data_IF_210273665996
#
_entry.id   IF_210273665996
#
_cell.length_a   1.000
_cell.length_b   1.000
_cell.length_c   1.000
_cell.angle_alpha   90.00
_cell.angle_beta   90.00
_cell.angle_gamma   90.00
#
_symmetry.space_group_name_H-M   'P 1'
#
loop_
_entity.id
_entity.type
_entity.pdbx_description
1 polymer ?
#
# COMPACT_ATOMS: atom_id res chain seq x y z
N UNK A 1 11.82 27.90 1.53
CA UNK A 1 11.83 27.26 -0.28
C UNK A 1 11.36 26.30 0.05
N UNK A 2 10.16 25.78 -0.89
CA UNK A 2 10.11 24.06 -0.77
C UNK A 2 11.03 23.51 -1.30
N UNK A 3 11.33 22.48 -0.66
CA UNK A 3 11.92 21.00 -0.75
C UNK A 3 11.37 19.85 -1.20
N UNK A 4 11.62 19.54 -2.59
CA UNK A 4 11.29 18.17 -2.96
C UNK A 4 12.14 17.21 -2.46
N UNK A 5 11.87 15.78 -2.14
CA UNK A 5 12.15 14.30 -1.60
C UNK A 5 11.21 13.57 -2.48
N UNK A 6 12.17 12.66 -3.18
CA UNK A 6 11.66 11.32 -3.57
C UNK A 6 12.66 9.98 -3.05
N UNK A 7 11.37 9.32 -3.09
CA UNK A 7 12.02 8.03 -1.63
C UNK A 7 11.20 6.52 -2.07
N UNK A 8 11.92 5.41 -2.89
CA UNK A 8 11.78 4.48 -2.94
C UNK A 8 12.37 3.34 -1.36
N UNK A 9 11.33 2.59 -1.15
CA UNK A 9 11.48 0.91 -0.88
C UNK A 9 13.17 0.67 -1.06
N UNK A 10 13.57 0.39 -0.16
CA UNK A 10 14.39 -0.35 -0.28
C UNK A 10 14.27 -1.71 -1.09
N UNK A 11 15.95 -2.22 -2.79
CA UNK A 11 15.66 -3.31 -2.68
C UNK A 11 16.17 -4.26 -1.66
N UNK A 12 15.71 -5.69 -2.04
CA UNK A 12 16.05 -6.85 -1.31
C UNK A 12 17.96 -6.61 -1.64
N UNK A 13 18.43 -6.93 -0.54
CA UNK A 13 18.45 -7.32 1.13
C UNK A 13 17.90 -6.11 1.85
N UNK A 14 16.53 -6.05 2.56
CA UNK A 14 16.64 -4.70 2.68
C UNK A 14 17.35 -3.74 4.28
N UNK A 15 17.63 -2.80 4.21
CA UNK A 15 18.31 -1.91 5.02
C UNK A 15 17.67 -1.13 5.98
N UNK A 16 16.60 -0.53 5.59
CA UNK A 16 15.43 0.49 6.03
C UNK A 16 14.37 0.08 5.95
N UNK A 17 14.00 0.38 4.85
CA UNK A 17 12.93 -0.22 4.26
C UNK A 17 12.04 -1.18 3.61
N UNK A 18 11.17 -1.60 3.61
CA UNK A 18 10.70 -2.99 2.77
C UNK A 18 9.29 -2.56 2.38
N UNK A 19 8.86 -3.42 0.96
CA UNK A 19 7.81 -3.29 0.27
C UNK A 19 7.54 -4.87 -0.11
N UNK A 20 6.05 -5.08 -0.46
CA UNK A 20 6.26 -6.64 -1.01
C UNK A 20 4.75 -6.78 -0.99
N UNK A 21 4.38 -7.83 -0.10
CA UNK A 21 2.73 -8.31 0.02
C UNK A 21 2.63 -9.33 0.86
N UNK A 22 1.33 -9.34 1.63
CA UNK A 22 0.66 -10.31 2.66
C UNK A 22 -0.25 -11.03 2.43
N UNK A 23 -0.26 -12.31 2.30
CA UNK A 23 -2.15 -12.55 1.93
C UNK A 23 -1.97 -14.34 2.92
N UNK A 24 -3.95 -14.27 2.79
CA UNK A 24 -4.69 -15.72 3.41
C UNK A 24 -4.79 -16.05 2.06
N UNK A 25 -4.39 -17.65 2.33
CA UNK A 25 -4.20 -18.58 1.29
C UNK A 25 -5.12 -20.07 1.58
N UNK A 26 -6.17 -20.55 0.66
CA UNK A 26 -6.12 -22.12 0.95
C UNK A 26 -7.71 -22.71 1.35
N UNK A 27 -8.46 -21.61 2.46
CA UNK A 27 -9.53 -21.91 3.37
C UNK A 27 -10.63 -21.13 2.77
N UNK A 28 -11.63 -21.80 2.14
CA UNK A 28 -12.76 -21.00 1.66
C UNK A 28 -13.32 -20.34 3.29
N UNK A 29 -13.27 -19.19 3.31
CA UNK A 29 -14.53 -18.34 3.74
C UNK A 29 -15.10 -16.91 3.48
N UNK A 30 -16.13 -17.02 4.23
CA UNK A 30 -16.73 -15.52 3.50
C UNK A 30 -15.77 -14.08 3.36
N UNK A 31 -16.50 -13.54 2.57
CA UNK A 31 -15.35 -12.33 3.02
C UNK A 31 -14.95 -11.29 3.84
N UNK A 32 -16.13 -11.12 4.69
CA UNK A 32 -15.92 -11.08 5.98
C UNK A 32 -15.25 -11.32 6.96
N UNK A 33 -14.92 -12.86 6.78
CA UNK A 33 -14.37 -13.86 7.79
C UNK A 33 -12.92 -13.84 7.14
N UNK A 34 -12.57 -13.66 5.64
CA UNK A 34 -11.33 -13.77 4.85
C UNK A 34 -10.27 -13.07 5.31
N UNK A 35 -11.27 -11.72 5.46
CA UNK A 35 -10.40 -10.12 6.00
C UNK A 35 -9.65 -10.17 7.44
N UNK A 36 -10.27 -11.06 8.21
CA UNK A 36 -9.94 -10.94 9.56
C UNK A 36 -9.42 -12.28 10.05
N UNK A 37 -8.17 -13.18 9.17
CA UNK A 37 -8.09 -14.34 9.46
C UNK A 37 -6.52 -13.87 9.67
N UNK A 38 -5.27 -14.59 10.11
CA UNK A 38 -4.00 -14.67 9.84
C UNK A 38 -4.11 -14.58 9.02
N UNK A 39 -3.04 -14.14 7.93
CA UNK A 39 -2.25 -14.24 7.24
C UNK A 39 -1.37 -15.60 7.14
N UNK A 40 -1.01 -15.97 5.57
CA UNK A 40 -0.47 -17.56 5.91
C UNK A 40 1.08 -17.17 4.89
N UNK A 41 1.01 -16.48 4.11
CA UNK A 41 2.27 -16.01 3.07
C UNK A 41 2.75 -14.46 3.36
N UNK A 42 3.87 -14.09 3.26
CA UNK A 42 4.56 -12.66 2.72
C UNK A 42 5.50 -13.02 1.52
N UNK A 43 5.59 -11.81 1.42
CA UNK A 43 6.94 -11.75 0.08
C UNK A 43 7.71 -10.54 -0.14
N UNK A 44 8.35 -10.27 1.21
CA UNK A 44 8.98 -8.99 0.99
C UNK A 44 10.49 -8.48 0.46
N UNK A 45 10.72 -10.22 -0.60
CA UNK A 45 11.36 -10.17 -1.64
C UNK A 45 11.15 -10.36 -3.26
N UNK A 46 9.80 -10.38 -3.23
CA UNK A 46 9.28 -10.67 -5.14
C UNK A 46 9.89 -9.07 -5.78
N UNK A 47 9.90 -9.30 -7.04
CA UNK A 47 9.82 -8.79 -7.58
C UNK A 47 8.57 -7.99 -8.13
N UNK A 48 7.88 -8.91 -8.42
CA UNK A 48 6.29 -8.42 -9.03
C UNK A 48 5.52 -9.43 -8.26
N UNK A 49 4.48 -9.27 -7.82
CA UNK A 49 3.20 -10.32 -7.84
C UNK A 49 2.04 -10.09 -7.44
N UNK A 50 0.56 -10.91 -7.54
CA UNK A 50 -0.26 -10.53 -7.62
C UNK A 50 -0.54 -9.84 -5.76
N UNK A 51 -0.08 -8.86 -5.85
CA UNK A 51 0.05 -8.08 -4.60
C UNK A 51 -1.33 -7.55 -3.78
N UNK A 52 -2.08 -7.25 -4.56
CA UNK A 52 -3.82 -6.99 -4.65
C UNK A 52 -4.42 -8.25 -5.09
N UNK A 53 -5.44 -9.09 -4.40
CA UNK A 53 -5.81 -10.53 -5.14
C UNK A 53 -6.93 -10.77 -4.35
N UNK A 54 -8.31 -10.94 -4.55
CA UNK A 54 -9.28 -11.81 -4.42
C UNK A 54 -9.59 -12.90 -5.01
N UNK A 55 -9.75 -14.26 -4.47
CA UNK A 55 -9.75 -15.54 -5.85
C UNK A 55 -11.17 -15.98 -4.96
N UNK A 56 -12.22 -16.49 -5.52
CA UNK A 56 -13.43 -16.97 -5.31
C UNK A 56 -13.42 -18.62 -5.17
N UNK A 57 -14.17 -19.25 -4.61
CA UNK A 57 -14.06 -20.82 -4.35
C UNK A 57 -15.47 -21.34 -5.31
N UNK A 58 -15.15 -22.30 -5.68
CA UNK A 58 -16.69 -23.08 -6.11
C UNK A 58 -17.69 -22.89 -5.01
N UNK A 59 -17.50 -23.11 -3.93
CA UNK A 59 -18.46 -22.62 -2.56
C UNK A 59 -19.27 -21.76 -2.99
N UNK A 60 -21.00 -21.36 -2.92
CA UNK A 60 -21.05 -20.00 -3.03
C UNK A 60 -20.61 -19.56 -2.14
N UNK A 61 -20.53 -17.87 -2.45
CA UNK A 61 -20.22 -16.55 -1.02
C UNK A 61 -18.54 -17.17 -0.45
N UNK A 62 -17.94 -17.86 -1.00
CA UNK A 62 -16.74 -18.01 -0.18
C UNK A 62 -15.30 -17.88 -1.15
N UNK A 63 -14.00 -17.54 -0.68
CA UNK A 63 -12.66 -17.01 -0.87
C UNK A 63 -11.83 -17.73 -0.49
N UNK A 64 -11.19 -18.00 -1.10
CA UNK A 64 -10.25 -18.84 -0.58
C UNK A 64 -8.48 -18.25 -0.84
N UNK A 65 -8.23 -16.92 -1.08
CA UNK A 65 -7.23 -16.26 -1.32
C UNK A 65 -7.51 -14.89 -1.57
N UNK A 66 -6.93 -13.87 -0.42
CA UNK A 66 -6.66 -12.61 -0.20
C UNK A 66 -5.28 -11.72 -0.31
N UNK A 67 -5.28 -10.71 -1.40
CA UNK A 67 -3.87 -10.29 -0.62
C UNK A 67 -4.11 -8.87 -0.63
N UNK A 68 -3.02 -8.25 0.30
CA UNK A 68 -2.86 -6.62 0.23
C UNK A 68 -1.50 -6.59 -0.14
N UNK A 69 -0.72 -5.12 -0.33
CA UNK A 69 0.35 -4.47 -0.21
C UNK A 69 0.72 -3.85 0.36
N UNK A 70 2.07 -3.53 1.16
CA UNK A 70 2.68 -3.00 1.99
C UNK A 70 3.74 -2.38 1.56
N UNK A 71 4.15 -0.95 1.62
CA UNK A 71 5.06 -0.25 1.17
C UNK A 71 5.65 0.39 2.22
N UNK A 72 7.04 0.49 2.50
CA UNK A 72 7.27 1.23 3.75
C UNK A 72 8.55 2.30 2.88
N UNK A 73 8.51 3.32 3.46
CA UNK A 73 9.51 4.59 2.86
C UNK A 73 10.14 5.00 4.07
N UNK A 74 11.78 4.75 4.33
CA UNK A 74 12.42 5.78 5.31
C UNK A 74 12.84 7.08 4.76
N UNK A 75 11.51 8.24 5.89
CA UNK A 75 11.78 9.21 5.67
C UNK A 75 12.38 9.78 6.17
N UNK A 76 13.36 9.28 6.73
CA UNK A 76 14.32 9.70 8.15
C UNK A 76 15.54 10.99 7.31
N UNK A 77 15.27 11.14 5.78
CA UNK A 77 16.31 12.32 5.32
C UNK A 77 15.65 13.79 5.13
N UNK A 78 13.84 13.55 5.99
CA UNK A 78 13.22 14.76 5.59
C UNK A 78 13.68 15.52 7.38
N UNK A 79 14.38 16.49 7.38
CA UNK A 79 14.09 17.02 9.08
C UNK A 79 12.74 16.79 9.54
N UNK A 80 13.26 16.38 11.08
CA UNK A 80 12.17 16.72 11.89
C UNK A 80 11.86 17.67 12.46
N UNK A 81 11.96 19.08 11.98
CA UNK A 81 11.32 20.25 12.20
C UNK A 81 10.61 20.67 11.09
N UNK A 82 10.75 19.93 9.80
CA UNK A 82 9.90 20.25 8.54
C UNK A 82 8.32 20.11 8.83
N UNK A 83 7.73 20.85 7.86
CA UNK A 83 6.39 20.62 7.54
C UNK A 83 6.31 20.18 6.04
N UNK A 84 5.39 18.52 5.80
CA UNK A 84 4.85 18.58 4.91
C UNK A 84 3.84 18.86 4.51
N UNK A 85 3.91 19.54 3.34
CA UNK A 85 2.72 20.26 2.94
C UNK A 85 2.09 19.58 1.68
N UNK A 86 3.03 18.72 0.72
CA UNK A 86 2.02 18.18 -0.51
C UNK A 86 3.28 16.03 -0.22
N UNK A 87 1.90 15.19 -1.11
CA UNK A 87 3.07 14.22 -1.37
C UNK A 87 2.25 13.30 -2.23
N UNK A 88 3.10 12.68 -2.96
CA UNK A 88 2.46 11.48 -3.92
C UNK A 88 2.63 10.31 -3.66
N UNK A 89 1.64 9.78 -3.93
CA UNK A 89 2.39 8.03 -3.72
C UNK A 89 2.44 7.33 -4.94
N UNK A 90 3.12 6.40 -6.24
CA UNK A 90 3.19 6.21 -7.33
C UNK A 90 3.70 4.47 -7.09
N UNK A 91 2.88 4.18 -7.70
CA UNK A 91 2.65 2.67 -7.54
C UNK A 91 2.64 1.87 -9.73
N UNK A 92 3.52 1.20 -9.64
CA UNK A 92 3.35 0.68 -10.83
C UNK A 92 2.97 -0.67 -11.06
N UNK A 93 1.81 -0.52 -11.91
CA UNK A 93 0.58 -1.47 -12.10
C UNK A 93 1.15 -2.47 -13.39
N UNK A 94 1.65 -3.91 -13.10
CA UNK A 94 2.00 -4.81 -14.66
C UNK A 94 0.64 -4.75 -15.23
N UNK A 95 -0.37 -5.25 -14.39
CA UNK A 95 -1.34 -6.14 -15.00
C UNK A 95 -2.75 -5.94 -14.04
N UNK A 96 -3.65 -6.08 -14.19
CA UNK A 96 -4.59 -6.20 -13.95
C UNK A 96 -6.04 -7.38 -14.76
N UNK A 97 -7.05 -7.80 -13.47
CA UNK A 97 -7.89 -8.41 -13.88
C UNK A 97 -9.18 -8.20 -13.18
N UNK A 98 -10.26 -8.56 -13.41
CA UNK A 98 -11.69 -8.29 -12.82
C UNK A 98 -12.70 -9.18 -13.19
N UNK A 99 -12.24 -10.78 -13.05
CA UNK A 99 -13.36 -11.97 -13.18
C UNK A 99 -14.09 -12.09 -12.56
N UNK A 100 -14.22 -11.57 -11.33
CA UNK A 100 -15.07 -11.76 -10.24
C UNK A 100 -16.29 -10.51 -10.65
N UNK A 101 -16.38 -9.42 -11.34
CA UNK A 101 -17.08 -8.41 -12.33
C UNK A 101 -17.53 -7.43 -11.03
N UNK A 102 -16.35 -7.40 -9.98
CA UNK A 102 -16.54 -6.44 -9.36
C UNK A 102 -16.91 -4.82 -9.91
N UNK A 103 -17.92 -3.99 -8.77
CA UNK A 103 -17.93 -3.03 -9.41
C UNK A 103 -16.30 -1.78 -9.30
N UNK A 104 -16.44 -1.02 -10.08
CA UNK A 104 -15.62 0.24 -9.99
C UNK A 104 -14.70 0.44 -8.80
N UNK A 105 -15.80 0.94 -8.02
CA UNK A 105 -15.54 1.43 -6.21
C UNK A 105 -14.91 0.11 -5.84
N UNK A 106 -15.76 -1.28 -5.89
CA UNK A 106 -15.06 -2.11 -5.20
C UNK A 106 -13.65 -2.88 -5.34
N UNK A 107 -13.45 -2.99 -6.55
CA UNK A 107 -11.85 -3.16 -7.52
C UNK A 107 -10.78 -1.98 -7.25
N UNK A 108 -11.64 -1.08 -6.85
CA UNK A 108 -10.55 0.26 -6.71
C UNK A 108 -9.21 0.12 -6.19
N UNK A 109 -8.03 0.67 -6.18
CA UNK A 109 -6.95 0.89 -5.53
C UNK A 109 -7.45 2.02 -4.61
N UNK A 110 -6.88 1.16 -3.25
CA UNK A 110 -7.43 2.08 -2.15
C UNK A 110 -5.54 2.22 -1.13
N UNK A 111 -5.47 3.53 -1.01
CA UNK A 111 -3.89 3.68 0.06
C UNK A 111 -4.47 3.81 1.41
N UNK A 112 -3.96 3.15 2.09
CA UNK A 112 -4.71 2.65 4.03
C UNK A 112 -3.11 3.13 4.37
N UNK A 113 -3.29 3.19 6.12
CA UNK A 113 -1.81 3.09 6.74
C UNK A 113 -1.96 1.56 7.33
N UNK A 114 -0.77 1.05 7.57
CA UNK A 114 -0.85 -0.35 7.48
C UNK A 114 0.74 -0.43 9.08
N UNK A 115 0.65 -1.21 10.08
CA UNK A 115 1.87 -1.00 11.13
C UNK A 115 2.05 -2.63 10.96
N UNK A 116 3.19 -3.09 10.32
CA UNK A 116 3.98 -4.92 10.14
C UNK A 116 4.94 -4.19 11.44
N UNK A 117 5.12 -5.98 11.66
CA UNK A 117 5.90 -5.54 12.92
C UNK A 117 7.55 -5.50 12.69
N UNK A 118 7.82 -5.08 11.42
CA UNK A 118 9.64 -4.67 10.95
C UNK A 118 9.08 -3.40 10.38
N UNK A 119 10.48 -2.91 10.08
CA UNK A 119 10.78 -2.09 9.16
C UNK A 119 11.38 -2.94 7.62
N UNK A 120 11.85 -3.39 7.87
CA UNK A 120 12.99 -4.31 6.91
C UNK A 120 12.10 -5.74 6.47
N UNK A 121 11.26 -6.04 6.87
CA UNK A 121 11.05 -7.76 6.63
C UNK A 121 9.57 -7.57 6.79
N UNK A 122 8.66 -8.45 6.07
CA UNK A 122 7.39 -8.83 6.31
C UNK A 122 7.40 -10.03 6.40
N UNK A 123 6.29 -10.00 7.69
CA UNK A 123 5.86 -11.73 7.29
C UNK A 123 4.35 -12.19 7.32
N UNK A 124 3.93 -13.07 7.80
CA UNK A 124 2.26 -13.46 7.04
C UNK A 124 1.21 -12.83 8.44
N UNK A 125 2.14 -12.62 9.79
CA UNK A 125 0.98 -11.83 10.69
C UNK A 125 0.52 -10.45 10.25
N UNK A 126 1.48 -10.08 9.58
CA UNK A 126 0.99 -8.44 8.67
C UNK A 126 0.18 -8.45 7.89
N UNK A 127 -0.52 -9.94 7.45
CA UNK A 127 -1.65 -9.63 7.22
C UNK A 127 -2.87 -9.16 8.09
N UNK A 128 -2.74 -9.73 9.52
CA UNK A 128 -3.97 -9.58 10.48
C UNK A 128 -4.41 -7.87 10.36
N UNK A 129 -5.52 -7.82 10.43
CA UNK A 129 -6.84 -6.82 10.53
C UNK A 129 -6.80 -5.35 11.50
N UNK A 130 -5.96 -6.20 12.42
CA UNK A 130 -5.14 -5.44 13.40
C UNK A 130 -4.31 -4.43 13.24
N UNK A 131 -3.26 -4.65 11.75
CA UNK A 131 -1.84 -3.95 11.31
C UNK A 131 -2.65 -2.84 10.39
N UNK A 132 -3.81 -2.69 10.29
CA UNK A 132 -4.32 -1.93 9.06
C UNK A 132 -5.42 -0.71 9.45
N UNK A 133 -4.92 0.11 9.09
CA UNK A 133 -6.07 1.29 9.34
C UNK A 133 -6.48 1.66 8.06
N UNK A 134 -7.89 1.44 8.50
CA UNK A 134 -8.75 1.82 7.05
C UNK A 134 -9.29 3.19 6.20
N UNK A 135 -8.57 3.89 6.85
CA UNK A 135 -8.73 5.38 6.58
C UNK A 135 -8.19 5.51 4.92
N UNK A 136 -8.63 6.54 4.57
CA UNK A 136 -8.14 6.56 3.00
C UNK A 136 -7.37 7.62 3.17
N UNK A 137 -6.31 7.51 2.82
CA UNK A 137 -5.08 8.49 2.71
C UNK A 137 -4.61 9.19 1.49
N UNK A 138 -5.53 8.97 0.23
CA UNK A 138 -5.74 9.63 -1.16
C UNK A 138 -6.70 8.86 -1.37
N UNK A 139 -7.32 9.83 -2.63
CA UNK A 139 -8.80 9.44 -3.03
C UNK A 139 -8.35 8.18 -3.79
N UNK A 140 -9.50 7.21 -3.91
CA UNK A 140 -9.12 5.92 -4.68
C UNK A 140 -8.99 5.83 -6.54
N UNK A 141 -8.55 5.16 -6.81
CA UNK A 141 -8.45 4.77 -8.22
C UNK A 141 -9.18 3.59 -8.80
N UNK A 142 -10.05 4.35 -9.11
CA UNK A 142 -11.03 3.45 -9.84
C UNK A 142 -10.59 2.41 -11.37
N UNK A 143 -11.17 1.07 -11.05
CA UNK A 143 -10.85 0.23 -11.21
C UNK A 143 -10.43 0.03 -12.80
N UNK A 144 -11.52 1.06 -13.92
CA UNK A 144 -11.16 1.90 -15.10
C UNK A 144 -10.25 2.63 -15.60
N UNK A 145 -9.99 3.16 -14.57
CA UNK A 145 -8.85 4.70 -14.20
C UNK A 145 -7.60 4.20 -13.98
N UNK A 146 -7.11 2.84 -13.24
CA UNK A 146 -5.85 2.17 -13.27
C UNK A 146 -5.30 1.86 -14.50
N UNK A 147 -4.32 2.35 -14.99
CA UNK A 147 -3.74 1.97 -16.10
C UNK A 147 -2.50 0.91 -15.83
N UNK A 148 -2.70 -0.13 -16.67
CA UNK A 148 -1.51 -1.07 -16.54
C UNK A 148 -0.28 -1.18 -17.11
N UNK A 149 0.97 -1.37 -16.91
CA UNK A 149 2.17 -1.22 -17.78
C UNK A 149 2.66 0.55 -17.34
N UNK A 150 2.60 1.29 -16.71
CA UNK A 150 2.31 2.54 -15.90
C UNK A 150 2.50 2.46 -14.57
N UNK A 151 2.89 3.69 -14.44
CA UNK A 151 2.79 4.26 -12.66
C UNK A 151 1.20 4.72 -12.53
N UNK A 152 0.91 4.65 -11.51
CA UNK A 152 -0.78 5.03 -10.85
C UNK A 152 -0.48 5.96 -9.59
N UNK A 153 -0.41 6.88 -10.08
CA UNK A 153 0.05 8.48 -8.84
C UNK A 153 -1.46 8.60 -7.96
N UNK A 154 -1.14 8.19 -6.83
CA UNK A 154 -1.85 8.86 -5.98
C UNK A 154 -1.81 10.21 -4.67
N UNK A 155 -2.21 11.10 -5.12
CA UNK A 155 -1.64 12.29 -4.22
C UNK A 155 -2.66 12.34 -2.59
N UNK A 156 -1.99 12.52 -1.87
CA UNK A 156 -2.36 11.71 -0.40
C UNK A 156 -3.38 13.03 -0.09
N UNK A 157 -4.10 13.29 0.49
CA UNK A 157 -5.21 14.18 1.32
C UNK A 157 -4.88 14.30 2.60
N UNK A 158 -5.74 15.57 3.79
CA UNK A 158 -5.23 15.72 4.52
C UNK A 158 -4.84 14.71 5.59
N UNK A 159 -5.08 13.23 5.77
CA UNK A 159 -5.24 12.67 6.34
C UNK A 159 -3.89 11.56 6.27
N UNK A 160 -3.23 11.63 4.83
CA UNK A 160 -1.82 11.39 4.71
C UNK A 160 -0.87 12.20 4.71
N UNK A 161 -1.18 12.92 4.50
CA UNK A 161 -0.39 14.12 5.50
C UNK A 161 -0.35 14.45 6.58
N UNK A 162 -0.73 13.97 7.44
CA UNK A 162 -1.18 14.24 8.93
C UNK A 162 -0.15 12.84 9.11
N UNK A 163 -0.58 12.18 8.74
CA UNK A 163 0.82 10.49 8.94
C UNK A 163 1.60 10.82 8.74
N UNK A 164 2.56 11.29 7.70
CA UNK A 164 3.86 11.71 7.42
C UNK A 164 4.32 12.83 8.20
N UNK A 165 3.46 13.89 8.70
CA UNK A 165 4.03 14.86 9.32
C UNK A 165 3.80 14.49 11.37
N UNK A 166 3.41 13.16 11.27
CA UNK A 166 3.31 12.78 12.99
C UNK A 166 4.28 11.85 12.69
N UNK A 167 4.87 10.79 11.75
CA UNK A 167 5.68 9.70 12.53
C UNK A 167 6.87 9.84 10.95
N UNK A 168 6.47 10.80 9.76
CA UNK A 168 7.59 10.69 8.91
C UNK A 168 8.37 11.55 8.64
N UNK A 169 9.17 11.92 9.51
CA UNK A 169 10.30 12.96 9.72
C UNK A 169 11.51 12.83 10.81
N UNK A 170 12.60 12.79 10.40
CA UNK A 170 13.57 12.93 11.58
C UNK A 170 14.30 11.76 11.47
N UNK A 171 15.25 11.44 12.20
CA UNK A 171 15.50 9.89 12.87
C UNK A 171 14.80 8.87 12.91
N UNK A 172 15.00 7.95 12.23
CA UNK A 172 13.90 7.03 12.65
C UNK A 172 12.70 7.06 12.00
N UNK A 173 12.48 8.13 11.37
CA UNK A 173 11.00 8.52 10.26
C UNK A 173 10.50 7.36 9.25
N UNK A 174 9.44 7.16 9.06
CA UNK A 174 8.73 5.98 8.15
C UNK A 174 7.44 6.66 7.62
N UNK A 175 7.41 6.27 6.55
CA UNK A 175 5.85 6.35 5.89
C UNK A 175 5.48 5.10 5.51
N UNK A 176 4.31 4.38 6.21
CA UNK A 176 3.95 2.97 6.01
C UNK A 176 2.19 2.80 5.50
N UNK A 177 2.69 2.75 4.27
CA UNK A 177 1.55 2.88 3.42
C UNK A 177 0.89 1.13 3.06
N UNK A 178 -0.36 1.35 3.28
CA UNK A 178 -0.78 0.08 2.68
C UNK A 178 -1.84 0.54 0.87
N UNK A 179 -1.47 -0.86 0.33
CA UNK A 179 -3.00 -0.62 -0.81
C UNK A 179 -3.54 -2.06 -0.91
N UNK A 180 -5.02 -1.52 -1.32
CA UNK A 180 -6.09 -2.79 -0.80
C UNK A 180 -7.16 -2.08 -1.80
N UNK A 181 -7.81 -3.47 -1.83
CA UNK A 181 -9.24 -3.00 -2.91
C UNK A 181 -10.21 -1.84 -2.48
N UNK A 182 -10.80 -0.68 -2.59
CA UNK A 182 -12.20 -0.54 -2.53
C UNK A 182 -12.92 -1.25 -0.92
N UNK A 183 -13.15 -2.22 -1.63
CA UNK A 183 -14.63 -3.35 -1.35
C UNK A 183 -13.95 -3.52 0.13
N UNK A 184 -12.61 -3.74 0.51
CA UNK A 184 -11.69 -4.23 1.84
C UNK A 184 -11.96 -3.14 2.73
N UNK A 185 -11.50 -1.78 2.28
CA UNK A 185 -11.49 -0.41 2.61
C UNK A 185 -12.53 -0.17 3.39
N UNK A 186 -13.87 -0.75 2.64
CA UNK A 186 -15.01 -0.37 3.22
C UNK A 186 -16.40 -1.27 3.98
N UNK A 187 -15.51 -2.58 4.20
CA UNK A 187 -16.20 -3.94 4.73
C UNK A 187 -17.14 -4.18 4.04
N UNK A 188 -17.06 -4.00 2.86
CA UNK A 188 -18.57 -4.41 1.64
C UNK A 188 -18.47 -5.84 1.53
N UNK A 189 -18.91 -6.02 0.44
CA UNK A 189 -19.73 -7.31 -0.15
C UNK A 189 -19.23 -7.16 -1.55
N UNK A 190 -17.82 -8.29 -1.85
CA UNK A 190 -17.67 -7.94 -3.38
C UNK A 190 -18.49 -9.22 -3.96
N UNK A 191 -18.77 -8.97 -5.07
CA UNK A 191 -19.36 -10.15 -5.93
C UNK A 191 -18.50 -11.56 -6.02
N UNK A 192 -19.69 -12.37 -6.24
CA UNK A 192 -18.72 -13.58 -6.17
C UNK A 192 -19.37 -14.31 -7.53
N UNK A 193 -18.33 -15.02 -7.98
CA UNK A 193 -18.42 -15.81 -9.40
C UNK A 193 -17.57 -16.93 -9.11
N UNK A 194 -18.20 -18.10 -9.22
CA UNK A 194 -17.34 -19.43 -8.93
C UNK A 194 -15.90 -19.08 -9.97
N UNK A 195 -15.09 -20.17 -8.72
CA UNK A 195 -13.58 -20.28 -9.05
C UNK A 195 -12.83 -19.22 -10.01
N UNK A 196 -13.46 -17.46 -9.88
CA UNK A 196 -12.89 -16.35 -10.67
C UNK A 196 -11.91 -15.53 -9.64
N UNK A 197 -11.00 -14.66 -10.29
CA UNK A 197 -10.35 -14.00 -9.84
C UNK A 197 -10.49 -12.33 -10.08
N UNK A 198 -10.35 -11.31 -8.73
CA UNK A 198 -10.14 -10.12 -9.14
C UNK A 198 -8.56 -9.55 -8.64
N UNK A 199 -7.39 -9.12 -9.07
CA UNK A 199 -6.37 -9.14 -8.87
C UNK A 199 -5.53 -7.56 -9.70
N UNK A 200 -4.66 -7.21 -9.08
CA UNK A 200 -3.49 -6.00 -9.52
C UNK A 200 -2.15 -7.11 -9.48
N UNK A 201 -1.37 -6.94 -10.36
CA UNK A 201 0.26 -7.10 -10.17
C UNK A 201 1.10 -5.90 -10.16
N UNK A 202 1.53 -6.14 -9.40
CA UNK A 202 2.98 -4.98 -8.91
C UNK A 202 3.92 -5.26 -8.51
N UNK A 203 4.56 -4.00 -9.56
CA UNK A 203 6.06 -3.92 -9.09
C UNK A 203 6.53 -3.60 -7.73
N UNK A 204 7.57 -4.39 -7.25
CA UNK A 204 7.87 -3.78 -6.02
C UNK A 204 9.55 -3.69 -6.36
N UNK A 205 10.02 -2.97 -5.31
CA UNK A 205 11.51 -2.37 -5.47
C UNK A 205 12.65 -3.04 -5.81
N UNK A 206 12.28 -4.60 -5.31
CA UNK A 206 13.17 -5.59 -5.79
C UNK A 206 13.22 -6.16 -7.36
N UNK A 207 12.25 -5.16 -7.97
CA UNK A 207 12.81 -5.62 -9.53
C UNK A 207 14.02 -5.40 -10.11
N UNK A 208 14.38 -5.82 -11.13
CA UNK A 208 16.25 -5.92 -11.08
C UNK A 208 15.97 -4.39 -12.15
N UNK A 209 15.46 -4.00 -12.67
CA UNK A 209 15.26 -2.23 -12.54
C UNK A 209 14.39 -1.05 -12.26
N UNK A 210 15.22 -0.62 -11.73
CA UNK A 210 14.71 0.31 -10.08
C UNK A 210 13.73 1.69 -11.13
N UNK A 211 13.51 1.50 -12.28
CA UNK A 211 12.71 3.15 -13.02
C UNK A 211 11.35 1.87 -12.10
N UNK A 212 10.74 1.34 -12.28
CA UNK A 212 9.27 0.97 -11.66
C UNK A 212 9.11 0.70 -10.16
N UNK A 213 9.82 1.20 -9.58
CA UNK A 213 10.11 1.11 -8.07
C UNK A 213 9.18 1.73 -7.78
N UNK A 214 8.17 1.16 -6.62
CA UNK A 214 7.00 1.99 -5.57
C UNK A 214 7.98 3.79 -5.46
N UNK A 215 7.34 4.85 -5.42
CA UNK A 215 8.05 6.22 -4.68
C UNK A 215 6.61 6.88 -4.59
N UNK A 216 7.54 7.32 -2.87
CA UNK A 216 7.02 8.35 -2.58
C UNK A 216 7.65 10.11 -2.41
N UNK A 217 6.37 11.11 -3.39
CA UNK A 217 7.44 12.29 -3.23
C UNK A 217 6.86 12.98 -2.54
N UNK A 218 7.71 13.76 -2.05
CA UNK A 218 7.62 14.77 -0.54
C UNK A 218 7.77 15.89 -0.98
N UNK A 219 6.94 17.34 -0.98
CA UNK A 219 7.33 18.15 -0.67
C UNK A 219 6.72 18.99 0.29
N UNK A 220 8.37 19.43 1.78
CA UNK A 220 8.35 20.19 2.61
C UNK A 220 8.90 21.40 2.46
N UNK A 221 8.91 21.95 3.96
CA UNK A 221 9.57 23.58 4.22
C UNK A 221 9.67 23.25 5.60
N UNK A 222 10.84 23.75 5.89
CA UNK A 222 11.56 23.91 7.20
C UNK A 222 11.09 25.64 7.83
N UNK A 223 10.45 25.38 8.63
CA UNK A 223 9.97 26.56 9.26
C UNK A 223 10.84 27.75 9.84
N UNK A 224 11.14 28.89 9.14
CA UNK A 224 11.95 29.55 9.20
C UNK A 224 11.70 29.98 10.89
N UNK A 225 12.53 29.59 11.86
CA UNK A 225 12.69 30.41 13.28
C UNK A 225 13.46 31.58 13.00
N UNK A 226 12.42 32.41 12.99
CA UNK A 226 12.85 34.05 13.19
C UNK A 226 13.85 34.19 15.10
N UNK A 227 15.11 33.58 15.07
CA UNK A 227 15.52 34.05 16.09
C UNK A 227 15.63 35.52 16.30
N UNK A 228 15.11 35.70 17.27
CA UNK A 228 14.93 37.71 17.81
C UNK A 228 16.34 37.14 18.69
N UNK A 229 17.40 37.80 18.07
CA UNK A 229 18.87 37.78 18.38
C UNK A 229 18.74 39.40 19.40
N UNK A 230 18.28 39.38 20.96
CA UNK A 230 18.20 40.36 21.73
C UNK A 230 19.93 40.77 22.16
#
# INVERSE_FOLDING_TARGET
MANTTIICPDAHVEVSSVDGWVNRWLTAYTFANIRKQAGQLAGPSDASNYGINLTSTTASGKFNNMARSIFLFDTSVIPAGATITAATFDVYIVSKLNDLAMTNAHAALSLVGVAPASNIDLVAADFNIANWTFTRYAADIAYNNVTTSAFNTMTLNAAGLALLNASGKGPGGMAKLGLTFGVDTDAGTPNWISAKTTRYEIDYADTANSEFDPKLTVIWDLSKSFGYIF
#
